data_IF_046641060806
#
_entry.id   IF_046641060806
#
_cell.length_a   1.000
_cell.length_b   1.000
_cell.length_c   1.000
_cell.angle_alpha   90.00
_cell.angle_beta   90.00
_cell.angle_gamma   90.00
#
_symmetry.space_group_name_H-M   'P 1'
#
loop_
_entity.id
_entity.type
_entity.pdbx_description
1 polymer ?
#
# COMPACT_ATOMS: atom_id res chain seq x y z
N UNK A 1 17.10 2.08 8.18
CA UNK A 1 18.29 2.66 7.20
C UNK A 1 18.66 0.97 6.57
N UNK A 2 18.07 0.80 5.47
CA UNK A 2 18.22 -0.28 4.96
C UNK A 2 18.10 -0.51 3.40
N UNK A 3 17.79 0.63 2.48
CA UNK A 3 17.82 0.75 1.44
C UNK A 3 18.47 1.06 -0.17
N UNK A 4 19.79 1.66 0.67
CA UNK A 4 20.68 2.51 -0.36
C UNK A 4 21.07 1.29 -0.62
N UNK A 5 21.36 -0.22 -0.62
CA UNK A 5 22.36 -1.39 -1.14
C UNK A 5 21.56 -1.94 -2.54
N UNK A 6 20.97 -1.54 -3.23
CA UNK A 6 20.66 -1.80 -4.92
C UNK A 6 20.67 -1.09 -5.77
N UNK A 7 20.67 0.35 -5.09
CA UNK A 7 20.75 1.49 -6.55
C UNK A 7 19.95 1.92 -7.51
N UNK A 8 19.02 1.78 -6.70
CA UNK A 8 17.33 2.04 -7.14
C UNK A 8 17.09 3.00 -6.44
N UNK A 9 17.45 4.25 -7.29
CA UNK A 9 17.28 5.36 -6.76
C UNK A 9 15.30 6.05 -8.27
N UNK A 10 14.74 5.27 -7.51
CA UNK A 10 13.12 5.60 -8.53
C UNK A 10 12.26 6.56 -8.28
N UNK A 11 12.27 8.25 -7.72
CA UNK A 11 12.10 8.83 -7.28
C UNK A 11 10.76 9.14 -8.38
N UNK A 12 11.23 8.62 -9.63
CA UNK A 12 10.34 8.79 -11.12
C UNK A 12 8.94 8.23 -11.01
N UNK A 13 9.19 7.19 -10.19
CA UNK A 13 7.80 5.94 -10.37
C UNK A 13 7.23 6.39 -8.90
N UNK A 14 7.57 7.22 -7.85
CA UNK A 14 6.78 7.28 -6.51
C UNK A 14 5.58 8.86 -7.16
N UNK A 15 4.82 8.41 -6.50
CA UNK A 15 3.62 9.29 -6.41
C UNK A 15 3.21 10.05 -5.58
N UNK A 16 3.56 10.74 -4.67
CA UNK A 16 3.14 11.31 -3.09
C UNK A 16 1.72 12.18 -3.38
N UNK A 17 1.29 11.79 -2.12
CA UNK A 17 0.07 13.17 -2.30
C UNK A 17 -0.38 13.29 -0.58
N UNK A 18 -0.74 14.20 -0.08
CA UNK A 18 -0.77 14.62 1.57
C UNK A 18 -1.64 14.12 2.34
N UNK A 19 -2.94 13.32 1.84
CA UNK A 19 -3.61 12.36 2.36
C UNK A 19 -3.93 11.02 2.25
N UNK A 20 -4.34 10.41 3.01
CA UNK A 20 -4.65 8.34 2.85
C UNK A 20 -6.18 8.36 2.80
N UNK A 21 -6.71 9.07 1.89
CA UNK A 21 -8.30 8.94 1.80
C UNK A 21 -8.60 8.39 -0.25
N UNK A 22 -9.51 7.68 0.02
CA UNK A 22 -9.99 7.58 -2.03
C UNK A 22 -9.99 8.88 -2.49
N UNK A 23 -9.75 9.81 -2.00
CA UNK A 23 -10.05 10.95 -2.95
C UNK A 23 -8.22 11.65 -3.25
N UNK A 24 -7.32 11.41 -2.15
CA UNK A 24 -6.21 12.02 -2.31
C UNK A 24 -5.65 10.72 -3.35
N UNK A 25 -6.24 9.19 -3.35
CA UNK A 25 -5.56 8.12 -4.41
C UNK A 25 -6.02 8.99 -5.61
N UNK A 26 -7.47 8.77 -5.99
CA UNK A 26 -7.94 9.53 -7.35
C UNK A 26 -7.09 10.46 -8.01
N UNK A 27 -6.82 12.02 -6.78
CA UNK A 27 -5.74 12.71 -7.53
C UNK A 27 -4.44 12.51 -7.94
N UNK A 28 -3.71 12.01 -7.05
CA UNK A 28 -2.41 10.77 -7.80
C UNK A 28 -2.33 10.31 -8.90
N UNK A 29 -3.54 9.06 -9.11
CA UNK A 29 -3.65 8.15 -10.54
C UNK A 29 -3.94 8.83 -11.37
N UNK A 30 -5.07 9.88 -11.74
CA UNK A 30 -5.25 11.32 -12.34
C UNK A 30 -3.84 12.13 -13.34
N UNK A 31 -2.99 12.44 -12.07
CA UNK A 31 -1.83 13.04 -12.51
C UNK A 31 -1.08 12.23 -13.23
N UNK A 32 -0.96 10.98 -12.87
CA UNK A 32 -0.13 10.08 -13.34
C UNK A 32 -0.71 9.11 -14.89
N UNK A 33 -1.70 9.10 -14.71
CA UNK A 33 -2.13 9.01 -16.22
C UNK A 33 -2.12 10.27 -17.49
N UNK A 34 -2.29 11.35 -17.13
CA UNK A 34 -2.04 12.28 -17.56
C UNK A 34 -0.59 12.96 -18.12
N UNK A 35 0.00 12.36 -17.31
CA UNK A 35 1.76 12.53 -17.00
C UNK A 35 2.19 11.79 -17.82
N UNK A 36 1.79 10.45 -17.92
CA UNK A 36 2.45 9.01 -18.48
C UNK A 36 1.73 8.07 -19.23
N UNK A 37 0.15 8.36 -19.18
CA UNK A 37 -0.78 7.57 -19.48
C UNK A 37 -0.98 6.72 -18.49
N UNK A 38 -1.76 5.13 -19.05
CA UNK A 38 -2.44 4.60 -17.61
C UNK A 38 -1.02 3.51 -17.49
N UNK A 39 -0.80 3.10 -16.40
CA UNK A 39 0.13 2.41 -16.02
C UNK A 39 -0.14 0.55 -16.40
N UNK A 40 0.59 -0.03 -16.79
CA UNK A 40 0.30 -2.06 -16.91
C UNK A 40 0.23 -2.24 -15.45
N UNK A 41 0.65 -1.86 -13.98
CA UNK A 41 1.02 -1.91 -13.20
C UNK A 41 1.28 -1.30 -12.13
N UNK A 42 0.58 -0.91 -10.82
CA UNK A 42 0.92 -0.01 -9.83
C UNK A 42 0.59 -0.61 -7.91
N UNK A 43 1.58 -0.15 -7.06
CA UNK A 43 1.60 -0.05 -6.02
C UNK A 43 0.93 1.00 -5.39
N UNK A 44 0.15 0.42 -4.48
CA UNK A 44 -0.82 1.56 -3.72
C UNK A 44 -0.49 1.81 -2.13
N UNK A 45 -0.63 3.17 -1.38
CA UNK A 45 0.43 2.26 0.11
C UNK A 45 -1.02 2.02 0.53
N UNK A 46 -1.53 1.75 0.87
CA UNK A 46 -3.36 1.33 1.50
C UNK A 46 -4.00 1.34 0.36
N UNK A 47 -5.90 0.85 1.50
CA UNK A 47 -6.75 0.55 0.86
C UNK A 47 -7.42 1.49 0.36
N UNK A 48 -7.56 3.05 0.97
CA UNK A 48 -8.20 3.92 0.77
C UNK A 48 -7.43 4.74 -0.45
N UNK A 49 -5.87 4.76 -0.86
CA UNK A 49 -5.71 4.89 -1.94
C UNK A 49 -5.83 3.78 -3.08
N UNK A 50 -5.80 2.77 -2.90
CA UNK A 50 -6.08 2.19 -3.83
C UNK A 50 -7.36 2.35 -4.34
N UNK A 51 -8.35 2.58 -3.27
CA UNK A 51 -9.72 2.74 -3.95
C UNK A 51 -10.13 3.97 -4.90
N UNK A 52 -9.62 5.10 -4.54
CA UNK A 52 -9.37 6.20 -5.33
C UNK A 52 -8.43 6.04 -6.61
N UNK A 53 -7.17 5.60 -6.66
CA UNK A 53 -6.52 5.16 -8.12
C UNK A 53 -7.70 4.14 -8.95
N UNK A 54 -7.88 3.02 -8.29
CA UNK A 54 -8.98 1.75 -9.55
C UNK A 54 -10.22 3.04 -10.15
N UNK A 55 -10.56 3.92 -9.01
CA UNK A 55 -11.87 5.14 -9.07
C UNK A 55 -11.42 5.65 -10.91
N UNK A 56 -10.12 6.32 -10.41
CA UNK A 56 -9.62 7.03 -11.72
C UNK A 56 -9.05 6.64 -12.87
N UNK A 57 -8.61 5.31 -12.87
CA UNK A 57 -8.50 4.59 -14.14
C UNK A 57 -9.80 4.33 -14.98
N UNK A 58 -11.11 3.46 -13.96
CA UNK A 58 -12.25 3.58 -14.42
C UNK A 58 -12.75 4.14 -14.95
N UNK A 59 -13.03 5.33 -14.63
CA UNK A 59 -13.46 7.08 -15.09
C UNK A 59 -12.91 8.00 -16.60
N UNK A 60 -11.63 7.34 -16.36
CA UNK A 60 -10.60 7.29 -17.62
C UNK A 60 -10.69 6.96 -19.03
N UNK A 61 -10.81 4.86 -18.80
CA UNK A 61 -10.97 4.27 -19.70
C UNK A 61 -12.67 3.10 -19.91
N UNK A 62 -12.91 3.96 -19.00
CA UNK A 62 -14.38 3.44 -19.18
C UNK A 62 -14.99 2.12 -18.33
N UNK A 63 -13.81 1.52 -18.07
CA UNK A 63 -13.42 -0.09 -17.38
C UNK A 63 -11.89 0.05 -16.81
N UNK A 64 -11.31 -0.77 -15.87
CA UNK A 64 -10.71 -0.93 -14.97
C UNK A 64 -10.25 -2.43 -16.16
N UNK A 65 -9.00 -2.04 -16.71
CA UNK A 65 -8.48 -3.08 -17.23
C UNK A 65 -7.92 -4.42 -16.26
N UNK A 66 -8.47 -5.50 -17.13
CA UNK A 66 -8.09 -6.70 -15.97
C UNK A 66 -6.41 -7.17 -16.20
N UNK A 67 -5.61 -6.32 -17.27
CA UNK A 67 -4.17 -7.16 -17.16
C UNK A 67 -3.04 -6.21 -16.38
N UNK A 68 -4.11 -5.05 -15.90
CA UNK A 68 -3.56 -4.10 -14.81
C UNK A 68 -2.79 -5.14 -13.56
N UNK A 69 -1.63 -5.00 -13.25
CA UNK A 69 -1.27 -5.55 -12.08
C UNK A 69 -1.72 -4.97 -10.73
N UNK A 70 -2.31 -5.16 -9.99
CA UNK A 70 -2.18 -4.18 -8.26
C UNK A 70 -2.06 -4.86 -7.68
N UNK A 71 -0.66 -3.94 -6.59
CA UNK A 71 -0.17 -3.84 -5.67
C UNK A 71 -0.98 -2.99 -4.51
N UNK A 72 -1.07 -3.31 -3.20
CA UNK A 72 -1.31 -2.69 -2.01
C UNK A 72 -1.15 -3.13 -0.52
N UNK A 73 -0.75 -2.99 -0.02
CA UNK A 73 -0.35 -3.31 1.72
C UNK A 73 -2.05 -3.10 2.30
N UNK A 74 -1.92 -4.18 3.16
CA UNK A 74 -3.41 -4.72 3.93
C UNK A 74 -3.86 -5.23 3.10
N UNK A 75 -5.03 -6.83 3.26
CA UNK A 75 -5.53 -7.48 3.32
C UNK A 75 -6.91 -6.97 3.45
N UNK A 76 -8.00 -7.13 2.55
CA UNK A 76 -9.31 -7.31 2.36
C UNK A 76 -9.86 -8.39 1.59
N UNK A 77 -11.50 -8.82 2.43
CA UNK A 77 -11.63 -10.18 1.35
C UNK A 77 -12.00 -9.17 -0.01
N UNK A 78 -12.22 -8.67 0.09
CA UNK A 78 -12.88 -7.09 -1.13
C UNK A 78 -12.29 -7.51 -2.14
N UNK A 79 -10.62 -7.29 -2.22
CA UNK A 79 -9.74 -7.40 -2.82
C UNK A 79 -9.80 -8.67 -3.73
N UNK A 80 -10.42 -9.79 -3.64
CA UNK A 80 -10.30 -10.99 -4.37
C UNK A 80 -11.68 -10.55 -5.16
N UNK A 81 -12.86 -9.27 -5.45
CA UNK A 81 -13.47 -9.49 -6.20
C UNK A 81 -12.89 -8.66 -7.50
N UNK A 82 -11.95 -8.44 -7.18
CA UNK A 82 -11.37 -7.44 -8.76
C UNK A 82 -10.44 -8.67 -9.86
N UNK A 83 -11.26 -8.49 -11.09
CA UNK A 83 -10.76 -8.96 -12.00
C UNK A 83 -9.10 -8.73 -12.35
N UNK A 84 -8.58 -8.25 -11.70
CA UNK A 84 -7.16 -8.10 -11.80
C UNK A 84 -6.25 -9.07 -11.07
N UNK A 85 -5.10 -9.27 -11.70
CA UNK A 85 -4.33 -9.79 -10.82
C UNK A 85 -3.83 -8.80 -9.47
N UNK A 86 -4.14 -9.15 -8.20
CA UNK A 86 -4.28 -8.16 -6.95
C UNK A 86 -2.61 -9.01 -5.81
N UNK A 87 -2.00 -8.36 -5.21
CA UNK A 87 -1.31 -8.81 -4.52
C UNK A 87 -0.97 -7.71 -3.40
N UNK A 88 -1.69 -8.61 -1.79
CA UNK A 88 -1.77 -7.83 -1.01
C UNK A 88 -0.44 -8.95 -0.20
N UNK A 89 0.17 -7.52 0.52
CA UNK A 89 1.15 -7.89 1.33
C UNK A 89 0.94 -7.43 3.06
N UNK A 90 0.60 -8.74 3.34
CA UNK A 90 -0.04 -9.02 4.88
C UNK A 90 0.34 -8.72 6.01
N UNK A 91 0.98 -8.17 6.50
CA UNK A 91 1.49 -8.20 8.05
C UNK A 91 1.54 -9.14 9.05
N UNK A 92 2.20 -9.43 9.60
CA UNK A 92 2.12 -10.84 10.71
C UNK A 92 1.63 -9.97 12.06
N UNK A 93 -0.02 -9.99 11.52
CA UNK A 93 -0.60 -8.84 12.76
C UNK A 93 -0.46 -9.43 14.12
N UNK A 94 -0.17 -10.88 13.87
CA UNK A 94 -0.15 -11.93 15.52
C UNK A 94 1.12 -11.31 16.08
N UNK A 95 1.87 -11.72 15.29
CA UNK A 95 3.38 -11.52 15.98
C UNK A 95 3.77 -10.00 16.38
N UNK A 96 3.09 -9.05 15.85
CA UNK A 96 2.87 -7.82 16.48
C UNK A 96 2.19 -7.26 17.56
N UNK A 97 1.02 -7.47 17.38
CA UNK A 97 0.09 -8.10 18.58
C UNK A 97 0.60 -8.74 20.21
N UNK A 98 1.14 -9.60 19.83
CA UNK A 98 2.15 -10.31 20.78
C UNK A 98 2.73 -9.77 21.43
N UNK A 99 3.72 -9.15 20.41
CA UNK A 99 4.90 -8.04 20.83
C UNK A 99 4.57 -6.91 21.98
N UNK A 100 3.59 -6.40 21.20
CA UNK A 100 3.35 -4.87 21.88
C UNK A 100 2.44 -5.54 23.10
N UNK A 101 1.82 -6.57 23.68
CA UNK A 101 1.12 -7.10 24.31
C UNK A 101 2.80 -7.18 25.64
N UNK A 102 3.34 -7.91 25.33
CA UNK A 102 4.55 -8.08 25.99
C UNK A 102 5.49 -7.25 26.21
N UNK A 103 5.36 -6.02 25.32
CA UNK A 103 6.13 -4.79 25.86
C UNK A 103 5.23 -4.19 26.89
N UNK A 104 3.67 -3.96 26.74
CA UNK A 104 2.70 -3.34 27.92
C UNK A 104 2.83 -4.01 29.50
N UNK A 105 2.91 -5.66 28.99
CA UNK A 105 3.25 -6.28 30.34
C UNK A 105 4.72 -6.00 31.20
N UNK A 106 5.71 -6.08 30.00
CA UNK A 106 7.17 -5.44 30.66
C UNK A 106 7.29 -4.14 31.19
N UNK A 107 6.84 -3.49 30.81
CA UNK A 107 6.12 -1.68 31.53
C UNK A 107 5.57 -1.73 33.01
N UNK A 108 4.39 -2.70 33.20
CA UNK A 108 3.63 -2.90 34.40
C UNK A 108 4.38 -3.43 35.25
N UNK A 109 5.54 -4.57 34.63
CA UNK A 109 5.87 -5.42 36.19
C UNK A 109 7.40 -4.39 36.53
N UNK A 110 8.10 -3.56 35.65
CA UNK A 110 9.16 -3.13 36.00
C UNK A 110 10.37 -3.64 35.35
N UNK A 111 9.90 -4.51 34.16
CA UNK A 111 10.81 -5.26 33.57
C UNK A 111 11.52 -4.90 32.76
N UNK A 112 12.75 -5.01 32.34
CA UNK A 112 13.84 -4.32 31.30
C UNK A 112 13.07 -5.14 30.28
N UNK A 113 12.46 -4.34 28.92
CA UNK A 113 12.23 -4.76 27.78
C UNK A 113 13.39 -5.15 26.77
N UNK A 114 13.44 -6.67 27.16
CA UNK A 114 14.40 -7.72 26.00
C UNK A 114 14.44 -7.08 25.13
N UNK A 115 15.43 -6.28 24.36
CA UNK A 115 15.84 -6.00 22.90
C UNK A 115 16.69 -7.39 22.37
N UNK A 116 15.54 -7.97 21.61
CA UNK A 116 16.13 -9.53 20.71
C UNK A 116 17.08 -8.60 19.94
N UNK A 117 18.07 -8.94 19.80
CA UNK A 117 18.76 -8.58 18.48
C UNK A 117 18.86 -9.98 17.43
#
# INVERSE_FOLDING_TARGET
MRWQKKGITHRDWVREGPVNTPEGGYVIMEKLIEEQGCPQAFIASSLPVLEGAVRAIRDRLGAVPPEINIGTFDEHPMLGFLANNVWSMQQDENAWAEKAFEMMLSAIEERPVKKNS
#
